data_IF_610478873278
#
_entry.id   IF_610478873278
#
_cell.length_a   1.000
_cell.length_b   1.000
_cell.length_c   1.000
_cell.angle_alpha   90.00
_cell.angle_beta   90.00
_cell.angle_gamma   90.00
#
_symmetry.space_group_name_H-M   'P 1'
#
loop_
_entity.id
_entity.type
_entity.pdbx_description
1 polymer ?
#
# COMPACT_ATOMS: atom_id res chain seq x y z
N UNK A 1 2.15 -6.00 25.13
CA UNK A 1 2.79 -4.74 25.23
C UNK A 1 2.69 -4.94 24.00
N UNK A 2 1.90 -4.03 22.99
CA UNK A 2 2.06 -3.36 21.47
C UNK A 2 3.60 -2.53 21.57
N UNK A 3 4.82 -2.73 21.11
CA UNK A 3 5.95 -2.43 20.52
C UNK A 3 6.14 -1.35 20.10
N UNK A 4 6.45 0.12 20.35
CA UNK A 4 6.96 0.95 19.03
C UNK A 4 7.87 0.15 18.04
N UNK A 5 7.79 0.55 16.56
CA UNK A 5 8.90 -0.06 15.96
C UNK A 5 9.22 1.05 15.27
N UNK A 6 10.24 1.62 15.33
CA UNK A 6 11.05 2.81 14.55
C UNK A 6 11.70 2.20 13.53
N UNK A 7 12.04 2.46 11.95
CA UNK A 7 11.83 1.94 10.84
C UNK A 7 13.03 3.37 10.34
N UNK A 8 12.94 4.32 10.97
CA UNK A 8 14.26 5.56 10.88
C UNK A 8 15.31 5.31 9.87
N UNK A 9 15.96 4.08 10.61
CA UNK A 9 17.50 3.30 10.19
C UNK A 9 16.93 3.06 8.07
N UNK A 10 16.45 2.33 8.11
CA UNK A 10 15.82 1.87 6.64
C UNK A 10 15.09 2.52 5.80
N UNK A 11 14.29 3.83 6.78
CA UNK A 11 13.98 5.17 5.55
C UNK A 11 15.05 5.78 5.44
N UNK A 12 16.05 6.15 6.15
CA UNK A 12 17.10 6.85 5.71
C UNK A 12 17.99 6.44 4.43
N UNK A 13 18.16 4.57 4.81
CA UNK A 13 19.16 4.22 3.44
C UNK A 13 17.76 4.21 2.33
N UNK A 14 16.73 4.39 2.29
CA UNK A 14 15.93 4.69 1.25
C UNK A 14 16.03 6.14 0.74
N UNK A 15 16.08 7.00 1.49
CA UNK A 15 15.69 8.29 1.19
C UNK A 15 16.41 9.09 1.38
N UNK A 16 17.66 8.93 2.12
CA UNK A 16 18.54 10.09 2.48
C UNK A 16 17.95 10.19 3.86
N UNK A 17 18.79 11.56 4.41
CA UNK A 17 18.79 12.20 5.91
C UNK A 17 17.72 13.25 5.44
N UNK A 18 17.27 14.09 6.35
CA UNK A 18 16.45 15.22 5.90
C UNK A 18 17.36 16.35 5.63
N UNK A 19 18.83 16.50 6.11
CA UNK A 19 19.66 17.45 6.18
C UNK A 19 20.08 16.97 4.52
N UNK A 20 20.19 15.95 4.33
CA UNK A 20 21.09 15.47 2.40
C UNK A 20 20.19 14.17 2.33
N UNK A 21 18.98 14.81 1.82
CA UNK A 21 18.02 13.99 1.34
C UNK A 21 18.11 13.13 -0.56
N UNK A 22 18.05 12.02 -0.41
CA UNK A 22 17.90 11.73 -1.79
C UNK A 22 17.24 12.37 -2.64
N UNK A 23 17.42 12.57 -3.98
CA UNK A 23 16.94 13.77 -5.03
C UNK A 23 16.06 12.20 -6.16
N UNK A 24 14.98 12.11 -6.29
CA UNK A 24 14.47 11.60 -7.40
C UNK A 24 14.16 12.60 -8.30
N UNK A 25 14.82 12.23 -9.73
CA UNK A 25 14.02 12.96 -10.79
C UNK A 25 12.36 13.36 -11.13
N UNK A 26 11.88 12.27 -10.81
CA UNK A 26 10.13 12.29 -11.20
C UNK A 26 9.51 11.47 -10.05
N UNK A 27 8.56 11.78 -9.72
CA UNK A 27 7.38 11.16 -8.92
C UNK A 27 7.25 9.61 -8.92
N UNK A 28 7.16 9.29 -10.35
CA UNK A 28 7.44 7.61 -10.15
C UNK A 28 8.32 6.80 -9.90
N UNK A 29 9.85 7.46 -9.75
CA UNK A 29 10.99 7.04 -9.13
C UNK A 29 10.96 6.75 -8.03
N UNK A 30 10.36 7.96 -7.27
CA UNK A 30 10.13 7.74 -5.54
C UNK A 30 9.31 7.07 -5.28
N UNK A 31 8.52 7.10 -6.02
CA UNK A 31 6.74 5.46 -6.00
C UNK A 31 7.54 4.62 -5.72
N UNK A 32 8.50 4.00 -6.97
CA UNK A 32 9.30 2.66 -7.54
C UNK A 32 10.02 2.47 -6.41
N UNK A 33 10.68 3.45 -5.21
CA UNK A 33 11.82 3.34 -4.32
C UNK A 33 11.00 3.20 -2.54
N UNK A 34 9.93 4.14 -3.12
CA UNK A 34 8.83 3.77 -1.61
C UNK A 34 8.42 2.07 -1.73
N UNK A 35 7.70 1.58 -3.05
CA UNK A 35 7.37 0.25 -3.12
C UNK A 35 8.20 -0.73 -2.78
N UNK A 36 9.63 -0.46 -2.98
CA UNK A 36 10.28 -1.10 -2.46
C UNK A 36 10.72 -1.16 -1.24
N UNK A 37 11.32 0.05 -0.35
CA UNK A 37 11.00 -0.04 0.99
C UNK A 37 10.03 -0.45 1.92
N UNK A 38 8.62 -0.45 1.31
CA UNK A 38 6.98 -0.73 1.96
C UNK A 38 7.54 -2.59 1.57
N UNK A 39 7.84 -3.16 0.80
CA UNK A 39 8.02 -4.38 0.97
C UNK A 39 8.53 -5.07 1.57
N UNK A 40 10.49 -4.39 1.96
CA UNK A 40 10.85 -4.95 2.81
C UNK A 40 11.07 -5.08 4.08
N UNK A 41 10.55 -3.61 4.11
CA UNK A 41 10.30 -2.96 6.06
C UNK A 41 8.82 -3.67 6.45
N UNK A 42 7.52 -3.86 5.28
CA UNK A 42 6.53 -4.09 5.81
C UNK A 42 5.75 -2.71 6.21
N UNK A 43 6.27 -1.32 6.22
CA UNK A 43 6.02 -0.22 6.61
C UNK A 43 5.04 0.27 5.57
N UNK A 44 3.90 0.41 5.43
CA UNK A 44 2.79 0.64 4.39
C UNK A 44 2.29 1.73 4.60
N UNK A 45 2.37 3.24 3.53
CA UNK A 45 2.19 4.08 3.45
C UNK A 45 1.17 4.38 2.67
N UNK A 46 0.25 5.15 2.76
CA UNK A 46 -0.88 5.81 1.36
C UNK A 46 -0.56 6.93 1.38
N UNK A 47 -0.86 7.73 0.11
CA UNK A 47 -1.36 9.29 -0.24
C UNK A 47 -2.48 9.35 0.77
N UNK A 48 -1.99 10.41 1.62
CA UNK A 48 -3.22 11.72 2.25
C UNK A 48 -3.39 12.99 1.94
N UNK A 49 -2.63 13.54 1.36
CA UNK A 49 -3.34 14.90 0.33
C UNK A 49 -1.97 15.00 -0.52
N UNK A 50 -2.30 15.61 -1.64
CA UNK A 50 -1.15 16.09 -2.78
C UNK A 50 -1.91 17.62 -3.02
N UNK A 51 -0.67 18.24 -2.86
CA UNK A 51 -0.09 19.46 -3.47
C UNK A 51 -0.04 20.14 -4.34
N UNK A 52 -0.39 20.96 -5.77
CA UNK A 52 0.24 20.97 -6.83
C UNK A 52 0.18 22.61 -6.92
N UNK A 53 1.05 23.24 -7.75
CA UNK A 53 1.41 24.48 -7.73
C UNK A 53 0.48 24.53 -8.82
N UNK A 54 0.46 26.31 -9.35
CA UNK A 54 -0.31 27.26 -10.24
C UNK A 54 -0.71 26.65 -11.58
N UNK A 55 0.59 25.77 -11.47
CA UNK A 55 0.79 24.86 -12.97
C UNK A 55 0.32 23.33 -13.53
N UNK A 56 -0.36 22.93 -12.42
CA UNK A 56 -0.60 21.61 -11.94
C UNK A 56 0.06 20.75 -11.84
N UNK A 57 1.43 20.73 -11.74
CA UNK A 57 2.41 20.26 -11.22
C UNK A 57 2.62 19.54 -10.05
N UNK A 58 3.25 18.49 -9.87
CA UNK A 58 3.10 18.06 -7.92
C UNK A 58 4.21 19.38 -7.30
N UNK A 59 3.65 19.84 -6.17
CA UNK A 59 4.67 20.59 -5.57
C UNK A 59 5.16 19.88 -4.20
N UNK A 60 3.87 19.12 -3.31
CA UNK A 60 4.03 18.26 -2.12
C UNK A 60 3.18 17.19 -2.12
N UNK A 61 3.58 16.14 -1.53
CA UNK A 61 2.58 14.87 -1.08
C UNK A 61 2.67 14.51 0.54
N UNK A 62 1.77 14.29 1.03
CA UNK A 62 2.31 13.47 2.49
C UNK A 62 1.45 11.98 2.13
N UNK A 63 2.37 11.16 3.10
CA UNK A 63 1.86 9.61 2.66
C UNK A 63 1.67 10.00 4.43
N UNK A 64 1.01 8.94 5.01
CA UNK A 64 0.55 8.04 6.21
C UNK A 64 0.21 6.70 5.88
N UNK A 65 0.64 6.02 7.24
CA UNK A 65 0.54 5.17 7.72
C UNK A 65 -0.90 4.56 7.07
N UNK A 66 -1.43 3.22 6.75
CA UNK A 66 -2.41 2.38 6.37
C UNK A 66 -2.89 2.62 7.51
N UNK A 67 -2.85 2.43 8.96
CA UNK A 67 -3.02 1.95 10.30
C UNK A 67 -3.46 3.39 10.85
N UNK A 68 -3.60 4.30 10.45
CA UNK A 68 -3.67 6.36 10.70
C UNK A 68 -4.64 6.28 11.28
N UNK A 69 -6.17 5.65 10.99
CA UNK A 69 -7.38 5.67 11.07
C UNK A 69 -7.64 5.30 12.68
N UNK A 70 -8.42 5.70 13.59
CA UNK A 70 -8.41 5.35 14.96
C UNK A 70 -9.82 3.90 14.64
N UNK A 71 -9.78 3.30 15.46
CA UNK A 71 -10.82 2.13 15.37
C UNK A 71 -12.56 3.36 15.61
N UNK A 72 -13.48 2.91 15.00
CA UNK A 72 -14.31 3.82 15.29
C UNK A 72 -14.87 3.16 16.69
N UNK A 73 -15.43 3.81 17.40
CA UNK A 73 -15.96 3.32 18.86
C UNK A 73 -17.06 2.71 18.64
N UNK A 74 -17.13 1.15 18.99
CA UNK A 74 -18.61 0.14 18.70
C UNK A 74 -19.50 1.15 19.09
N UNK A 75 -20.20 0.81 17.96
CA UNK A 75 -21.62 1.65 17.79
C UNK A 75 -22.58 0.23 18.34
N UNK A 76 -23.51 0.47 19.02
CA UNK A 76 -23.90 -0.77 19.72
C UNK A 76 -25.13 -1.20 18.45
N UNK A 77 -24.39 -2.26 18.08
CA UNK A 77 -25.33 -3.37 17.46
C UNK A 77 -24.59 -4.04 16.32
N UNK A 78 -23.49 -3.05 15.70
CA UNK A 78 -22.57 -3.84 14.47
C UNK A 78 -21.60 -5.09 15.12
N UNK A 79 -21.58 -6.75 14.82
CA UNK A 79 -20.82 -7.73 14.84
C UNK A 79 -19.46 -6.74 14.41
N UNK A 80 -18.65 -6.50 16.59
CA UNK A 80 -17.60 -6.28 16.17
C UNK A 80 -16.31 -6.94 15.16
N UNK A 81 -15.96 -5.93 14.36
CA UNK A 81 -14.69 -6.69 13.25
C UNK A 81 -13.57 -5.98 14.01
N UNK A 82 -12.27 -6.49 14.35
CA UNK A 82 -11.34 -6.61 14.88
C UNK A 82 -11.35 -5.31 13.72
N UNK A 83 -10.63 -3.70 14.04
CA UNK A 83 -10.27 -2.53 13.26
C UNK A 83 -8.63 -2.67 12.90
N UNK A 84 -8.71 -3.30 11.95
CA UNK A 84 -6.70 -3.16 11.40
C UNK A 84 -6.24 -1.63 11.86
N UNK A 85 -7.26 -0.70 12.05
CA UNK A 85 -6.61 0.92 12.11
C UNK A 85 -6.50 1.02 13.21
N UNK A 86 -5.01 1.59 14.03
CA UNK A 86 -4.32 1.55 15.28
C UNK A 86 -4.06 3.26 15.51
N UNK A 87 -4.69 4.09 14.94
CA UNK A 87 -4.07 5.54 15.18
C UNK A 87 -2.85 5.88 14.87
N UNK A 88 -1.84 4.92 13.88
CA UNK A 88 -0.82 5.33 13.80
C UNK A 88 -0.05 6.55 13.07
N UNK A 89 1.02 7.00 13.97
CA UNK A 89 1.17 8.43 13.27
C UNK A 89 2.24 8.63 12.76
N UNK A 90 2.89 7.28 11.69
CA UNK A 90 3.72 7.32 11.25
C UNK A 90 3.37 8.49 9.97
N UNK A 91 4.17 9.20 9.15
CA UNK A 91 3.88 10.29 7.92
C UNK A 91 5.10 10.61 7.65
N UNK A 92 5.46 10.89 6.62
CA UNK A 92 5.99 11.95 5.83
C UNK A 92 5.82 13.04 4.74
N UNK A 93 6.58 13.88 4.50
CA UNK A 93 5.68 14.67 2.89
C UNK A 93 6.96 14.28 2.21
N UNK A 94 6.73 14.44 1.00
CA UNK A 94 7.87 14.90 -0.13
C UNK A 94 7.32 16.05 -0.70
N UNK A 95 8.46 17.00 -0.99
CA UNK A 95 8.11 17.94 -1.69
C UNK A 95 9.20 17.98 -2.87
N UNK A 96 8.80 18.77 -3.99
CA UNK A 96 9.68 19.46 -5.22
C UNK A 96 10.75 20.57 -4.58
N UNK A 97 11.70 20.06 -4.85
CA UNK A 97 13.10 21.35 -4.93
C UNK A 97 12.95 22.00 -5.91
N UNK A 98 13.55 23.47 -6.02
CA UNK A 98 13.89 24.09 -6.66
C UNK A 98 14.63 23.51 -8.04
N UNK A 99 15.41 22.77 -8.07
CA UNK A 99 15.84 22.39 -9.38
C UNK A 99 14.57 21.21 -9.97
N UNK A 100 13.67 21.19 -9.54
CA UNK A 100 12.35 20.35 -10.42
C UNK A 100 12.14 19.28 -9.28
N UNK A 101 12.98 18.49 -9.24
CA UNK A 101 13.03 16.73 -8.60
C UNK A 101 12.52 16.81 -7.43
N UNK A 102 12.48 15.68 -6.41
CA UNK A 102 11.53 15.41 -5.44
C UNK A 102 12.38 14.63 -4.50
N UNK A 103 11.60 15.08 -3.21
CA UNK A 103 12.99 14.96 -2.39
C UNK A 103 11.94 14.46 -0.76
N UNK A 104 12.34 13.64 0.08
CA UNK A 104 11.73 13.50 1.68
C UNK A 104 12.47 14.98 2.36
N UNK A 105 11.39 15.86 2.90
CA UNK A 105 11.76 16.86 3.61
C UNK A 105 11.47 16.98 4.79
N UNK A 106 10.21 15.56 5.71
CA UNK A 106 10.33 15.65 7.16
C UNK A 106 9.58 14.73 7.01
N UNK A 107 9.18 13.86 8.50
CA UNK A 107 8.80 13.13 8.36
C UNK A 107 9.20 12.45 10.01
N UNK A 108 8.19 11.49 10.60
CA UNK A 108 7.89 10.52 11.67
C UNK A 108 7.58 9.15 11.38
N UNK A 109 8.62 8.60 11.79
CA UNK A 109 9.04 6.51 10.99
C UNK A 109 8.62 6.29 12.47
N UNK A 110 8.19 6.94 13.34
CA UNK A 110 7.76 5.57 14.48
C UNK A 110 6.32 5.03 14.29
N UNK A 111 6.12 3.55 14.51
CA UNK A 111 5.01 2.79 14.35
C UNK A 111 4.66 2.47 15.54
N UNK A 112 2.91 2.44 16.21
CA UNK A 112 2.35 1.88 17.30
C UNK A 112 2.14 0.72 16.85
N UNK A 113 2.36 -0.40 15.46
CA UNK A 113 1.40 -1.88 15.48
C UNK A 113 3.05 -2.20 15.00
N UNK A 114 3.25 -3.45 15.04
CA UNK A 114 4.18 -4.36 13.97
C UNK A 114 4.22 -4.07 12.69
N UNK A 115 5.53 -4.07 12.14
CA UNK A 115 5.70 -3.30 10.95
C UNK A 115 6.34 -4.82 10.55
N UNK A 116 5.93 -5.76 9.51
CA UNK A 116 6.35 -6.94 9.23
C UNK A 116 5.89 -7.21 7.37
N UNK A 117 7.40 -7.48 6.72
CA UNK A 117 7.23 -7.85 4.99
C UNK A 117 5.72 -8.59 5.06
N UNK A 118 6.05 -9.83 5.69
CA UNK A 118 4.95 -10.96 5.83
C UNK A 118 3.34 -10.75 5.58
N UNK A 119 3.05 -9.65 6.90
CA UNK A 119 1.81 -9.39 7.33
C UNK A 119 1.61 -8.47 6.13
N UNK A 120 2.49 -7.06 5.81
CA UNK A 120 2.34 -6.81 4.61
C UNK A 120 1.79 -6.75 3.59
N UNK A 121 2.17 -7.98 2.89
CA UNK A 121 1.85 -8.43 2.07
C UNK A 121 0.39 -9.48 1.78
N UNK A 122 -0.17 -9.39 3.06
CA UNK A 122 -1.45 -10.17 3.23
C UNK A 122 -2.67 -9.00 3.23
N UNK A 123 -1.98 -7.52 3.53
CA UNK A 123 -2.81 -6.16 3.80
C UNK A 123 -3.86 -6.34 2.14
N UNK A 124 -5.44 -6.07 2.43
CA UNK A 124 -6.11 -5.96 1.65
C UNK A 124 -5.74 -5.02 0.23
N UNK A 125 -5.05 -4.52 0.25
CA UNK A 125 -4.70 -3.22 -1.06
C UNK A 125 -3.39 -3.69 -1.68
N UNK A 126 -2.53 -4.68 -0.92
CA UNK A 126 -1.70 -5.41 -1.64
C UNK A 126 -2.21 -6.76 -2.63
N UNK A 127 -3.38 -7.41 -1.91
CA UNK A 127 -3.73 -8.45 -2.34
C UNK A 127 -4.76 -8.67 -3.66
N UNK A 128 -5.28 -6.50 -3.96
CA UNK A 128 -6.05 -6.58 -4.71
C UNK A 128 -5.15 -6.43 -6.50
N UNK A 129 -6.09 -7.16 -7.50
CA UNK A 129 -5.04 -7.09 -8.93
C UNK A 129 -5.87 -6.23 -9.45
N UNK A 130 -5.01 -5.36 -10.38
CA UNK A 130 -5.87 -4.33 -11.10
C UNK A 130 -6.60 -4.29 -11.98
N UNK A 131 -6.97 -4.02 -12.83
CA UNK A 131 -8.00 -4.52 -14.33
C UNK A 131 -7.28 -5.06 -15.18
N UNK A 132 -5.71 -5.10 -15.10
CA UNK A 132 -5.07 -6.01 -16.49
C UNK A 132 -5.04 -7.26 -16.18
N UNK A 133 -4.15 -7.69 -14.36
CA UNK A 133 -4.14 -8.39 -13.98
C UNK A 133 -5.49 -9.41 -13.71
N UNK A 134 -6.53 -8.96 -13.57
CA UNK A 134 -7.93 -9.34 -13.51
C UNK A 134 -8.19 -10.35 -14.91
N UNK A 135 -7.83 -9.30 -15.93
CA UNK A 135 -8.35 -10.04 -17.28
C UNK A 135 -7.39 -10.80 -17.53
N UNK A 136 -6.40 -11.10 -17.25
CA UNK A 136 -5.16 -12.26 -17.55
C UNK A 136 -5.49 -13.35 -16.92
N UNK A 137 -5.98 -13.37 -15.16
CA UNK A 137 -5.92 -14.65 -14.50
C UNK A 137 -8.12 -14.67 -14.96
N UNK A 138 -8.80 -14.33 -15.48
CA UNK A 138 -10.04 -14.36 -15.64
C UNK A 138 -10.17 -15.69 -16.92
N UNK A 139 -9.78 -15.96 -17.73
CA UNK A 139 -9.33 -17.35 -18.51
C UNK A 139 -9.91 -18.79 -17.19
N UNK A 140 -8.67 -18.15 -16.64
CA UNK A 140 -8.27 -19.52 -15.06
C UNK A 140 -9.53 -19.75 -14.31
N UNK A 141 -10.38 -18.67 -14.05
CA UNK A 141 -11.24 -18.52 -13.02
C UNK A 141 -12.39 -18.97 -13.35
N UNK A 142 -12.59 -18.66 -15.19
CA UNK A 142 -14.06 -19.39 -15.79
C UNK A 142 -13.57 -21.01 -16.03
N UNK A 143 -12.41 -21.29 -16.32
CA UNK A 143 -12.43 -22.76 -17.00
C UNK A 143 -12.36 -23.86 -15.45
N UNK A 144 -12.45 -23.53 -14.77
CA UNK A 144 -12.17 -24.22 -13.14
C UNK A 144 -11.38 -24.65 -12.68
N UNK A 145 -10.58 -23.76 -12.79
CA UNK A 145 -8.99 -23.94 -12.79
C UNK A 145 -9.25 -23.88 -10.89
N UNK A 146 -8.49 -24.81 -10.36
CA UNK A 146 -8.82 -25.02 -8.74
C UNK A 146 -7.95 -24.05 -8.42
N UNK A 147 -8.84 -22.93 -7.36
CA UNK A 147 -8.06 -21.24 -6.93
C UNK A 147 -7.05 -21.87 -6.29
N UNK A 148 -6.38 -22.69 -5.65
CA UNK A 148 -5.06 -22.45 -5.40
C UNK A 148 -3.63 -22.76 -6.34
N UNK A 149 -4.50 -23.21 -7.67
CA UNK A 149 -3.40 -22.81 -8.63
C UNK A 149 -3.62 -21.70 -8.95
N UNK A 150 -4.73 -20.82 -8.98
CA UNK A 150 -4.92 -19.59 -9.70
C UNK A 150 -3.80 -18.49 -8.76
N UNK A 151 -3.80 -18.73 -7.19
CA UNK A 151 -3.33 -18.21 -6.29
C UNK A 151 -1.87 -18.39 -6.69
N UNK A 152 -1.46 -19.53 -6.67
CA UNK A 152 -0.34 -19.87 -6.97
C UNK A 152 0.63 -18.72 -8.67
N UNK A 153 -0.31 -18.87 -9.22
CA UNK A 153 0.19 -18.01 -10.70
C UNK A 153 0.00 -16.83 -10.24
N UNK A 154 -0.74 -16.18 -9.65
CA UNK A 154 -0.84 -14.70 -9.51
C UNK A 154 0.28 -14.32 -8.40
N UNK A 155 1.12 -15.48 -7.56
CA UNK A 155 1.76 -15.15 -6.55
C UNK A 155 3.29 -14.70 -7.75
N UNK A 156 3.41 -16.16 -8.78
CA UNK A 156 4.44 -15.83 -9.39
C UNK A 156 4.84 -14.80 -10.86
N UNK A 157 3.71 -14.86 -11.46
CA UNK A 157 3.39 -13.79 -12.43
C UNK A 157 3.59 -12.11 -11.55
N UNK A 158 2.71 -11.93 -11.08
CA UNK A 158 2.51 -10.60 -10.23
C UNK A 158 3.40 -10.02 -8.89
N UNK A 159 3.66 -11.45 -8.43
CA UNK A 159 4.14 -11.04 -6.83
C UNK A 159 3.27 -10.48 -5.58
N UNK A 160 1.77 -10.91 -6.13
CA UNK A 160 0.68 -10.72 -5.60
C UNK A 160 0.02 -11.94 -4.51
N UNK A 161 -0.39 -11.63 -3.01
CA UNK A 161 -0.78 -12.66 -2.47
C UNK A 161 -2.55 -12.66 -2.17
N UNK A 162 -2.80 -13.30 -3.38
CA UNK A 162 -4.10 -13.46 -3.02
C UNK A 162 -4.51 -14.42 -2.00
N UNK A 163 -5.94 -14.65 -1.67
CA UNK A 163 -6.63 -15.80 -1.05
C UNK A 163 -7.74 -16.32 -2.04
N UNK A 164 -8.34 -17.31 -1.55
CA UNK A 164 -9.41 -18.10 -2.65
C UNK A 164 -10.44 -17.26 -2.34
N UNK A 165 -10.69 -16.74 -0.75
CA UNK A 165 -11.82 -15.91 -0.78
C UNK A 165 -12.09 -14.96 -1.65
N UNK A 166 -10.64 -14.01 -2.33
CA UNK A 166 -10.23 -12.86 -2.83
C UNK A 166 -10.67 -13.35 -4.12
N UNK A 167 -10.37 -14.42 -5.06
CA UNK A 167 -10.85 -15.17 -6.08
C UNK A 167 -12.55 -15.33 -6.50
N UNK A 168 -12.54 -15.93 -5.36
CA UNK A 168 -14.39 -16.15 -4.96
C UNK A 168 -15.09 -14.59 -5.33
N UNK A 169 -14.62 -13.49 -4.27
CA UNK A 169 -15.59 -12.40 -4.60
C UNK A 169 -15.63 -11.73 -6.00
N UNK A 170 -13.89 -12.13 -6.51
CA UNK A 170 -13.53 -11.71 -8.01
C UNK A 170 -14.80 -11.76 -8.90
N UNK A 171 -15.11 -13.43 -8.41
CA UNK A 171 -15.80 -14.03 -9.61
C UNK A 171 -17.53 -13.60 -9.61
N UNK A 172 -17.59 -13.74 -8.49
CA UNK A 172 -18.82 -13.54 -7.97
C UNK A 172 -19.67 -11.89 -8.36
N UNK A 173 -18.37 -10.74 -8.48
CA UNK A 173 -18.51 -9.50 -9.17
C UNK A 173 -18.53 -9.79 -10.47
N UNK A 174 -17.92 -10.31 -11.28
CA UNK A 174 -17.92 -10.54 -12.82
C UNK A 174 -19.09 -11.06 -12.71
N UNK A 175 -19.97 -11.95 -12.30
CA UNK A 175 -21.34 -12.60 -12.59
C UNK A 175 -22.14 -11.58 -12.31
N UNK A 176 -21.99 -10.57 -11.27
CA UNK A 176 -23.20 -9.70 -11.19
C UNK A 176 -22.97 -8.58 -12.02
N UNK A 177 -21.41 -8.16 -12.79
CA UNK A 177 -21.50 -7.21 -13.79
C UNK A 177 -21.44 -7.58 -15.34
N UNK A 178 -22.07 -8.74 -15.15
CA UNK A 178 -22.81 -9.24 -16.79
C UNK A 178 -21.54 -10.21 -17.32
N UNK A 179 -20.07 -10.24 -16.60
CA UNK A 179 -18.58 -10.76 -17.61
C UNK A 179 -18.76 -12.01 -17.32
N UNK A 180 -19.96 -12.93 -16.96
CA UNK A 180 -19.55 -14.23 -17.32
C UNK A 180 -21.25 -14.80 -16.57
N UNK A 181 -21.76 -15.88 -17.76
CA UNK A 181 -22.61 -15.89 -17.98
C UNK A 181 -23.05 -17.30 -17.23
#
# INVERSE_FOLDING_TARGET
MIHAVDVSGEFTAYFGHFESPRLFSTIEDFELQLKTFQCETGANYRIRTTERDKAGGLQRRVYTCIKKEQKLHPSRGLREKPSQKTGCQSTFNINRSMGGSYCVTSGKMMHNHPVDPIYSRLEPCRRRLDPAQQESIRPLLTNGTPLGYVCSYIRENFQKYTTPRDLTNLKSKWKRDGYLH
#
